data_IF_816488767035
#
_entry.id   IF_816488767035
#
_cell.length_a   1.000
_cell.length_b   1.000
_cell.length_c   1.000
_cell.angle_alpha   90.00
_cell.angle_beta   90.00
_cell.angle_gamma   90.00
#
_symmetry.space_group_name_H-M   'P 1'
#
loop_
_entity.id
_entity.type
_entity.pdbx_description
1 polymer ?
#
# COMPACT_ATOMS: atom_id res chain seq x y z
N UNK A 1 3.79 -16.43 24.89
CA UNK A 1 3.53 -17.28 23.18
C UNK A 1 2.04 -17.21 23.38
N UNK A 2 1.48 -17.81 23.83
CA UNK A 2 -0.59 -17.27 24.30
C UNK A 2 -1.30 -15.61 24.24
N UNK A 3 -0.39 -15.16 24.60
CA UNK A 3 -0.51 -13.19 25.04
C UNK A 3 -0.69 -12.65 23.30
N UNK A 4 0.97 -12.80 23.00
CA UNK A 4 0.85 -12.61 21.33
C UNK A 4 -0.15 -13.22 20.49
N UNK A 5 -0.24 -14.56 20.36
CA UNK A 5 -1.58 -15.14 19.43
C UNK A 5 -2.75 -14.66 20.16
N UNK A 6 -3.42 -14.29 20.41
CA UNK A 6 -4.38 -13.76 21.51
C UNK A 6 -4.44 -12.15 21.07
N UNK A 7 -3.88 -11.42 20.93
CA UNK A 7 -3.47 -10.17 20.61
C UNK A 7 -3.95 -10.06 18.51
N UNK A 8 -3.12 -11.04 18.02
CA UNK A 8 -3.00 -11.55 16.72
C UNK A 8 -4.76 -11.74 16.41
N UNK A 9 -5.31 -12.57 17.29
CA UNK A 9 -6.69 -13.23 16.83
C UNK A 9 -7.50 -12.01 17.11
N UNK A 10 -7.37 -10.86 18.17
CA UNK A 10 -8.50 -9.95 18.23
C UNK A 10 -8.41 -8.88 16.86
N UNK A 11 -7.08 -8.76 16.86
CA UNK A 11 -6.83 -7.71 15.55
C UNK A 11 -7.10 -8.34 14.07
N UNK A 12 -6.79 -9.77 13.80
CA UNK A 12 -7.91 -10.10 12.45
C UNK A 12 -9.24 -10.21 12.46
N UNK A 13 -9.82 -10.49 13.58
CA UNK A 13 -11.65 -10.04 13.67
C UNK A 13 -11.69 -8.91 13.57
N UNK A 14 -10.97 -8.10 14.58
CA UNK A 14 -11.21 -6.81 14.11
C UNK A 14 -11.17 -6.28 12.50
N UNK A 15 -10.76 -6.32 11.89
CA UNK A 15 -9.87 -6.04 10.35
C UNK A 15 -11.04 -6.67 9.61
N UNK A 16 -11.79 -7.53 9.48
CA UNK A 16 -12.62 -8.48 9.13
C UNK A 16 -14.07 -7.33 9.48
N UNK A 17 -14.57 -7.30 10.58
CA UNK A 17 -15.76 -6.39 10.88
C UNK A 17 -15.45 -4.77 10.55
N UNK A 18 -14.35 -4.16 10.28
CA UNK A 18 -14.07 -3.03 10.12
C UNK A 18 -14.13 -3.24 8.36
N UNK A 19 -13.87 -3.90 7.88
CA UNK A 19 -13.75 -4.11 6.56
C UNK A 19 -15.53 -4.47 5.81
N UNK A 20 -16.39 -5.33 6.51
CA UNK A 20 -17.66 -5.45 6.52
C UNK A 20 -18.68 -4.90 6.49
N UNK A 21 -18.40 -3.71 8.15
CA UNK A 21 -19.70 -3.25 8.83
C UNK A 21 -19.35 -1.53 8.56
N UNK A 22 -17.82 -1.54 8.40
CA UNK A 22 -17.42 -0.12 8.38
C UNK A 22 -16.72 0.18 9.85
N UNK A 23 -15.51 1.19 9.79
CA UNK A 23 -15.08 1.65 11.54
C UNK A 23 -16.24 2.09 12.01
N UNK A 24 -17.01 3.09 11.61
CA UNK A 24 -17.91 4.23 12.14
C UNK A 24 -18.72 3.23 12.99
N UNK A 25 -19.35 2.03 12.48
CA UNK A 25 -20.80 1.22 12.77
C UNK A 25 -20.36 0.04 13.58
N UNK A 26 -18.90 -0.06 13.85
CA UNK A 26 -18.34 -1.00 14.47
C UNK A 26 -18.47 -0.81 16.11
N UNK A 27 -18.70 -1.41 17.28
CA UNK A 27 -18.28 -0.86 18.46
C UNK A 27 -17.60 -1.98 18.88
N UNK A 28 -17.08 -2.10 20.33
CA UNK A 28 -15.64 -2.81 20.77
C UNK A 28 -16.85 -4.39 21.32
N UNK A 29 -17.66 -4.13 21.41
CA UNK A 29 -18.88 -5.29 21.66
C UNK A 29 -19.10 -6.25 20.49
N UNK A 30 -18.77 -5.97 18.91
CA UNK A 30 -18.66 -6.59 18.22
C UNK A 30 -17.75 -7.46 17.83
N UNK A 31 -16.66 -6.74 18.10
CA UNK A 31 -15.45 -6.78 18.18
C UNK A 31 -15.11 -8.36 18.97
N UNK A 32 -15.70 -8.22 20.80
CA UNK A 32 -15.50 -9.21 21.34
C UNK A 32 -16.14 -10.39 21.02
N UNK A 33 -17.60 -10.53 20.39
CA UNK A 33 -18.42 -11.31 20.11
C UNK A 33 -17.76 -11.96 19.07
N UNK A 34 -17.41 -11.56 18.05
CA UNK A 34 -16.36 -12.17 16.75
C UNK A 34 -15.21 -13.06 17.14
N UNK A 35 -14.49 -12.29 18.18
CA UNK A 35 -13.08 -12.76 18.41
C UNK A 35 -13.37 -13.97 19.43
N UNK A 36 -14.77 -14.31 20.18
CA UNK A 36 -15.09 -14.70 20.99
C UNK A 36 -14.32 -14.75 22.01
N UNK A 37 -14.37 -13.99 22.62
CA UNK A 37 -13.06 -13.75 24.22
C UNK A 37 -14.23 -12.86 25.32
N UNK A 38 -13.77 -13.29 26.37
CA UNK A 38 -14.42 -12.05 27.69
C UNK A 38 -13.87 -10.83 27.32
N UNK A 39 -14.78 -9.99 27.51
CA UNK A 39 -14.64 -8.18 27.55
C UNK A 39 -13.04 -8.16 28.57
N UNK A 40 -13.04 -8.06 29.55
CA UNK A 40 -11.78 -8.27 30.25
C UNK A 40 -10.69 -8.66 29.37
N UNK A 41 -10.38 -9.80 28.70
CA UNK A 41 -9.37 -9.83 27.83
C UNK A 41 -9.41 -9.00 26.50
N UNK A 42 -10.06 -8.61 26.01
CA UNK A 42 -10.25 -7.22 24.93
C UNK A 42 -9.76 -5.91 25.52
N UNK A 43 -9.54 -5.83 26.91
CA UNK A 43 -9.02 -4.36 27.95
C UNK A 43 -7.57 -4.94 28.13
N UNK A 44 -7.49 -5.70 28.35
CA UNK A 44 -5.60 -6.46 28.75
C UNK A 44 -4.76 -6.13 27.59
N UNK A 45 -5.56 -5.88 25.96
CA UNK A 45 -4.63 -5.22 24.67
C UNK A 45 -4.75 -4.21 23.85
N UNK A 46 -6.29 -3.54 24.07
CA UNK A 46 -6.36 -2.51 23.77
C UNK A 46 -7.35 -1.90 24.84
N UNK A 47 -7.06 -0.84 24.70
CA UNK A 47 -7.78 0.69 25.24
C UNK A 47 -9.14 0.85 24.50
N UNK A 48 -9.30 0.87 23.55
CA UNK A 48 -10.61 1.04 22.96
C UNK A 48 -10.43 0.86 21.34
N UNK A 49 -11.40 1.01 20.75
CA UNK A 49 -11.16 0.61 19.09
C UNK A 49 -10.43 1.37 18.29
N UNK A 50 -10.38 2.75 18.67
CA UNK A 50 -8.61 3.85 17.82
C UNK A 50 -7.75 3.24 18.28
N UNK A 51 -7.14 2.73 19.40
CA UNK A 51 -5.96 2.43 19.83
C UNK A 51 -5.84 0.30 19.18
N UNK A 52 -6.99 0.19 19.05
CA UNK A 52 -6.95 -1.58 17.87
C UNK A 52 -6.62 -0.84 16.41
N UNK A 53 -7.49 0.06 15.91
CA UNK A 53 -7.09 0.51 14.98
C UNK A 53 -5.69 0.59 14.29
N UNK A 54 -5.18 1.74 15.28
CA UNK A 54 -3.96 2.80 14.95
C UNK A 54 -2.61 1.02 15.17
N UNK A 55 -2.95 0.43 15.89
CA UNK A 55 -2.32 -1.25 15.65
C UNK A 55 -2.35 -1.60 14.18
N UNK A 56 -3.40 -1.73 13.39
CA UNK A 56 -3.30 -2.11 12.55
C UNK A 56 -2.69 -1.80 11.30
N UNK A 57 -2.90 -0.48 11.61
CA UNK A 57 -1.86 1.09 10.57
C UNK A 57 -0.70 0.13 10.65
N UNK A 58 0.06 0.39 12.26
CA UNK A 58 1.44 -0.03 12.21
C UNK A 58 1.93 -1.16 11.81
N UNK A 59 1.29 -2.17 11.75
CA UNK A 59 1.27 -3.44 10.88
C UNK A 59 1.35 -3.09 9.66
N UNK A 60 0.69 -2.59 8.91
CA UNK A 60 0.80 -2.21 7.19
C UNK A 60 2.16 -1.30 7.25
N UNK A 61 2.80 -0.50 7.87
CA UNK A 61 3.74 0.72 7.72
C UNK A 61 5.12 -0.34 8.09
N UNK A 62 5.28 -1.05 8.90
CA UNK A 62 5.90 -2.49 9.64
C UNK A 62 6.34 -3.17 7.95
N UNK A 63 5.38 -3.78 7.76
CA UNK A 63 5.37 -4.46 7.07
C UNK A 63 5.65 -4.45 5.34
N UNK A 64 5.15 -3.45 4.92
CA UNK A 64 5.99 -2.25 3.47
C UNK A 64 7.14 -1.94 4.18
N UNK A 65 7.59 -1.34 5.32
CA UNK A 65 8.86 -0.85 5.29
C UNK A 65 9.73 -2.72 5.16
N UNK A 66 9.47 -3.49 5.84
CA UNK A 66 10.30 -4.60 5.26
C UNK A 66 10.48 -5.32 4.04
N UNK A 67 9.31 -5.16 3.37
CA UNK A 67 9.10 -5.64 1.80
C UNK A 67 9.90 -4.31 1.14
N UNK A 68 10.37 -3.14 1.25
CA UNK A 68 10.87 -2.66 0.48
C UNK A 68 12.24 -2.58 0.91
N UNK A 69 13.20 -3.39 -0.54
CA UNK A 69 14.37 -3.32 0.09
C UNK A 69 15.50 -2.50 -0.80
N UNK A 70 16.67 -2.10 -0.21
CA UNK A 70 17.60 -0.98 -0.23
C UNK A 70 17.83 -0.94 -2.12
N UNK A 71 17.70 -0.06 -2.76
CA UNK A 71 18.59 0.13 -4.22
C UNK A 71 20.28 -0.25 -3.35
N UNK A 72 21.10 -0.89 -4.61
CA UNK A 72 22.32 -1.67 -4.66
C UNK A 72 22.37 -1.58 -5.91
N UNK A 73 23.23 -0.58 -6.24
CA UNK A 73 23.75 -0.23 -7.37
C UNK A 73 25.06 -0.56 -7.73
N UNK A 74 25.73 -1.19 -8.62
CA UNK A 74 26.93 -2.18 -8.50
C UNK A 74 27.48 -3.16 -9.36
N UNK A 75 28.40 -3.87 -9.71
CA UNK A 75 29.05 -4.69 -10.02
C UNK A 75 28.37 -6.45 -9.38
N UNK A 76 27.66 -7.03 -10.25
CA UNK A 76 27.19 -8.04 -9.21
C UNK A 76 25.79 -7.71 -8.86
N UNK A 77 25.15 -6.50 -8.94
CA UNK A 77 23.92 -6.62 -8.18
C UNK A 77 22.87 -6.62 -9.79
N UNK A 78 21.34 -6.56 -9.26
CA UNK A 78 20.81 -6.52 -10.71
C UNK A 78 20.33 -5.38 -11.08
N UNK A 79 20.06 -4.93 -12.25
CA UNK A 79 20.11 -3.53 -12.19
C UNK A 79 18.77 -2.78 -11.46
N UNK A 80 19.39 -1.28 -11.48
CA UNK A 80 18.35 -0.80 -10.62
C UNK A 80 17.29 -0.59 -10.96
N UNK A 81 16.37 -1.11 -12.58
CA UNK A 81 14.79 -0.61 -12.27
C UNK A 81 14.62 -2.25 -12.06
N UNK A 82 15.44 -3.35 -12.29
CA UNK A 82 14.71 -4.76 -11.68
C UNK A 82 14.86 -4.90 -10.32
N UNK A 83 15.39 -4.04 -9.60
CA UNK A 83 15.20 -4.41 -8.01
C UNK A 83 14.33 -2.92 -7.69
N UNK A 84 13.67 -2.05 -8.37
CA UNK A 84 12.75 -1.46 -8.19
C UNK A 84 11.26 -2.04 -8.11
N UNK A 85 11.37 -2.61 -9.84
CA UNK A 85 9.75 -3.67 -10.50
C UNK A 85 9.90 -5.16 -8.87
N UNK A 86 11.51 -5.22 -8.44
CA UNK A 86 11.17 -6.38 -7.43
C UNK A 86 10.63 -5.84 -6.09
N UNK A 87 10.89 -4.77 -5.61
CA UNK A 87 10.13 -3.52 -4.69
C UNK A 87 8.98 -3.82 -4.60
N UNK A 88 8.33 -3.00 -6.08
CA UNK A 88 7.33 -2.73 -6.09
C UNK A 88 5.84 -3.94 -6.51
N UNK A 89 6.84 -4.69 -6.93
CA UNK A 89 5.58 -6.52 -7.02
C UNK A 89 5.16 -6.81 -5.55
N UNK A 90 6.28 -6.73 -4.60
CA UNK A 90 6.43 -7.21 -3.17
C UNK A 90 5.93 -6.14 -2.48
N UNK A 91 5.67 -5.00 -3.01
CA UNK A 91 4.41 -3.88 -2.22
C UNK A 91 3.04 -4.35 -2.70
N UNK A 92 2.89 -4.39 -3.79
CA UNK A 92 1.18 -4.17 -4.41
C UNK A 92 0.67 -5.78 -4.10
N UNK A 93 1.82 -6.99 -4.22
CA UNK A 93 1.24 -8.01 -3.60
C UNK A 93 0.59 -8.31 -2.48
N UNK A 94 1.45 -7.73 -1.28
CA UNK A 94 1.37 -7.26 -0.23
C UNK A 94 -0.49 -6.87 0.30
N UNK A 95 -0.45 -5.66 -0.45
CA UNK A 95 -1.77 -4.40 -0.83
C UNK A 95 -2.87 -5.13 -1.10
N UNK A 96 -2.50 -6.26 -2.31
CA UNK A 96 -3.92 -6.54 -2.96
C UNK A 96 -3.97 -7.85 -2.10
N UNK A 97 -3.31 -8.37 -1.53
CA UNK A 97 -3.77 -9.54 -0.88
C UNK A 97 -4.00 -9.44 0.08
N UNK A 98 -4.21 -8.22 1.37
CA UNK A 98 -5.02 -7.24 2.38
C UNK A 98 -5.91 -6.97 2.33
N UNK A 99 -6.88 -7.16 1.47
CA UNK A 99 -8.16 -6.39 0.65
C UNK A 99 -8.89 -5.84 1.97
N UNK A 100 -8.87 -6.75 3.09
CA UNK A 100 -10.12 -6.35 3.96
C UNK A 100 -9.33 -5.00 4.82
N UNK A 101 -8.13 -4.45 4.87
CA UNK A 101 -7.34 -3.51 5.36
C UNK A 101 -7.10 -1.96 4.45
N UNK A 102 -6.84 -2.77 2.60
CA UNK A 102 -7.15 -1.87 1.69
C UNK A 102 -8.49 -1.09 1.35
N UNK A 103 -9.22 -2.04 1.63
CA UNK A 103 -10.63 -1.27 2.17
C UNK A 103 -11.40 -0.63 2.41
N UNK A 104 -10.48 -0.99 3.99
CA UNK A 104 -11.32 -0.34 5.37
C UNK A 104 -10.24 1.76 4.62
N UNK A 105 -9.10 1.98 4.57
CA UNK A 105 -8.40 2.94 3.79
C UNK A 105 -8.63 3.34 3.06
N UNK A 106 -8.94 3.08 1.72
CA UNK A 106 -9.45 3.46 0.82
C UNK A 106 -11.09 3.86 0.86
N UNK A 107 -12.30 3.59 1.08
CA UNK A 107 -13.34 3.65 1.68
C UNK A 107 -13.76 4.22 2.71
N UNK A 108 -12.53 4.85 3.78
CA UNK A 108 -12.98 5.67 4.99
C UNK A 108 -13.18 6.91 4.62
N UNK A 109 -14.82 7.43 4.44
CA UNK A 109 -15.22 8.70 4.70
C UNK A 109 -14.12 9.76 5.60
N UNK A 110 -14.32 10.76 5.10
CA UNK A 110 -13.41 11.96 5.62
C UNK A 110 -14.73 12.77 6.33
N UNK A 111 -14.28 13.28 7.85
CA UNK A 111 -14.86 14.16 8.45
C UNK A 111 -16.02 13.62 9.57
N UNK A 112 -15.92 12.46 9.99
CA UNK A 112 -16.95 11.91 10.21
C UNK A 112 -16.44 11.96 12.12
N UNK A 113 -14.80 11.35 12.05
CA UNK A 113 -13.98 11.86 13.41
C UNK A 113 -12.78 12.25 12.95
N UNK A 114 -12.31 13.20 13.44
CA UNK A 114 -11.33 13.94 13.38
C UNK A 114 -10.01 13.54 13.47
N UNK A 115 -10.13 12.81 14.83
CA UNK A 115 -8.83 12.10 15.65
C UNK A 115 -8.51 10.95 14.93
N UNK A 116 -9.02 9.88 13.68
CA UNK A 116 -9.47 9.15 12.73
C UNK A 116 -8.93 9.13 11.83
N UNK A 117 -9.60 10.70 10.82
CA UNK A 117 -8.88 11.08 9.94
C UNK A 117 -7.24 12.10 9.96
N UNK A 118 -6.90 12.04 11.23
CA UNK A 118 -5.11 12.59 11.44
C UNK A 118 -4.89 11.16 11.17
N UNK A 119 -5.02 9.99 12.11
CA UNK A 119 -4.33 9.44 12.03
C UNK A 119 -4.13 8.41 10.76
N UNK A 120 -5.11 7.95 9.75
CA UNK A 120 -5.25 7.87 8.32
C UNK A 120 -4.18 8.68 7.42
N UNK A 121 -4.52 10.37 7.79
CA UNK A 121 -3.67 10.90 7.31
C UNK A 121 -1.74 10.78 7.93
N UNK A 122 -1.62 10.46 9.03
CA UNK A 122 -0.32 10.49 9.15
C UNK A 122 0.33 8.80 8.84
N UNK A 123 -0.68 8.52 8.35
CA UNK A 123 -0.30 6.90 7.91
C UNK A 123 -0.08 7.35 6.86
N UNK A 124 -0.82 7.48 5.94
CA UNK A 124 -0.43 8.04 4.29
C UNK A 124 1.03 8.75 4.37
N UNK A 125 1.19 10.00 5.64
CA UNK A 125 2.59 10.99 5.11
C UNK A 125 3.97 9.64 5.56
N UNK A 126 3.49 8.99 6.48
CA UNK A 126 4.76 7.80 6.70
C UNK A 126 5.25 6.82 5.39
N UNK A 127 3.78 7.01 4.73
CA UNK A 127 4.10 5.77 3.40
C UNK A 127 4.78 6.69 2.37
N UNK A 128 4.44 7.72 1.89
CA UNK A 128 4.68 8.94 1.11
C UNK A 128 6.54 9.07 1.19
N UNK A 129 6.82 9.14 2.67
CA UNK A 129 8.14 9.18 3.74
C UNK A 129 9.30 8.78 3.13
N UNK A 130 8.25 7.12 2.80
CA UNK A 130 8.96 5.59 2.59
C UNK A 130 9.55 6.24 0.58
N UNK A 131 8.69 6.32 0.70
CA UNK A 131 8.71 6.72 -1.12
C UNK A 131 9.69 8.04 -1.98
N UNK A 132 9.50 9.15 -0.55
CA UNK A 132 10.24 10.12 -0.72
C UNK A 132 11.68 9.53 -0.17
N UNK A 133 11.69 9.03 0.56
CA UNK A 133 13.39 8.51 0.73
C UNK A 133 13.91 7.80 -0.11
N UNK A 134 13.24 6.75 -1.09
CA UNK A 134 13.50 6.18 -2.10
C UNK A 134 13.78 6.98 -3.29
N UNK A 135 12.95 8.08 -3.41
CA UNK A 135 13.50 9.55 -4.32
C UNK A 135 14.86 10.03 -4.07
N UNK A 136 15.12 10.23 -3.12
CA UNK A 136 16.42 10.96 -2.57
C UNK A 136 17.27 10.18 -2.73
N UNK A 137 17.38 8.95 -2.38
CA UNK A 137 18.47 8.02 -2.54
C UNK A 137 18.79 7.91 -4.47
N UNK A 138 17.47 7.76 -5.34
CA UNK A 138 18.00 7.41 -6.47
C UNK A 138 18.51 9.04 -7.05
N UNK A 139 18.39 10.14 -6.63
CA UNK A 139 18.78 11.61 -6.78
C UNK A 139 20.28 11.56 -6.41
N UNK A 140 20.71 10.75 -5.12
CA UNK A 140 22.01 10.74 -4.51
C UNK A 140 23.01 9.95 -5.94
N UNK A 141 21.94 8.72 -6.22
CA UNK A 141 22.64 7.69 -7.11
C UNK A 141 22.91 8.18 -8.78
N UNK A 142 22.05 9.62 -8.52
CA UNK A 142 22.23 9.79 -10.27
C UNK A 142 21.11 9.33 -11.44
N UNK A 143 20.22 8.21 -10.91
CA UNK A 143 18.92 7.31 -11.63
C UNK A 143 17.81 8.64 -11.41
N UNK A 144 17.71 8.87 -10.39
CA UNK A 144 16.49 10.34 -10.54
C UNK A 144 17.04 11.36 -10.82
N UNK A 145 16.07 12.18 -11.44
CA UNK A 145 16.29 13.56 -11.89
C UNK A 145 16.32 14.45 -10.73
N UNK A 146 16.65 15.45 -10.48
CA UNK A 146 16.24 16.60 -9.38
C UNK A 146 14.79 17.21 -9.43
N UNK A 147 14.43 16.78 -8.49
CA UNK A 147 12.92 17.32 -8.21
C UNK A 147 12.56 17.56 -7.02
N UNK A 148 11.29 18.26 -6.66
CA UNK A 148 10.42 18.34 -5.15
C UNK A 148 10.12 16.81 -5.08
N UNK A 149 11.16 16.32 -4.10
CA UNK A 149 10.92 14.53 -3.87
C UNK A 149 9.85 14.33 -2.99
N UNK A 150 9.30 15.66 -2.15
CA UNK A 150 8.28 15.51 -1.35
C UNK A 150 6.52 15.78 -2.15
N UNK A 151 6.51 16.71 -3.01
CA UNK A 151 5.18 17.10 -4.37
C UNK A 151 5.60 15.45 -5.16
N UNK A 152 6.45 15.07 -5.43
CA UNK A 152 6.20 13.73 -6.67
C UNK A 152 6.29 12.51 -5.62
N UNK A 153 6.54 12.60 -4.09
CA UNK A 153 5.98 11.68 -3.53
C UNK A 153 4.80 11.36 -2.96
N UNK A 154 3.70 12.47 -3.25
CA UNK A 154 2.58 12.39 -2.96
C UNK A 154 1.46 12.17 -3.84
N UNK A 155 2.48 12.24 -5.61
CA UNK A 155 1.96 11.98 -6.67
C UNK A 155 1.46 10.72 -6.78
N UNK A 156 3.19 10.04 -6.70
CA UNK A 156 3.26 8.55 -6.47
C UNK A 156 2.36 7.83 -5.92
N UNK A 157 1.99 8.33 -4.87
CA UNK A 157 1.27 7.57 -3.65
C UNK A 157 -0.12 7.71 -4.24
N UNK A 158 -0.73 8.70 -4.41
CA UNK A 158 -2.13 9.15 -4.79
C UNK A 158 -2.10 8.52 -6.54
N UNK A 159 -1.45 7.91 -6.94
CA UNK A 159 -1.70 7.35 -8.49
C UNK A 159 -1.73 6.10 -8.17
N UNK A 160 -0.36 5.32 -7.17
CA UNK A 160 -0.55 3.96 -6.67
C UNK A 160 -2.08 3.52 -5.93
N UNK A 161 -2.43 4.40 -4.89
CA UNK A 161 -3.59 4.21 -4.37
C UNK A 161 -4.84 4.07 -5.21
N UNK A 162 -5.30 5.36 -6.31
CA UNK A 162 -6.22 5.53 -6.85
C UNK A 162 -6.15 4.03 -7.68
N UNK A 163 -4.96 3.76 -8.19
CA UNK A 163 -5.04 1.94 -9.29
C UNK A 163 -5.12 0.78 -7.99
N UNK A 164 -5.00 1.01 -7.08
CA UNK A 164 -5.64 0.08 -6.00
C UNK A 164 -7.28 0.15 -5.78
N UNK A 165 -7.61 1.26 -5.61
CA UNK A 165 -9.08 1.34 -5.62
C UNK A 165 -9.39 1.33 -6.25
N UNK A 166 -9.31 1.23 -7.87
CA UNK A 166 -9.88 0.71 -9.27
C UNK A 166 -9.76 -1.00 -9.01
N UNK A 167 -8.88 -1.33 -8.40
CA UNK A 167 -8.45 -3.09 -8.65
C UNK A 167 -9.52 -3.55 -7.66
N UNK A 168 -9.89 -3.17 -6.24
CA UNK A 168 -10.07 -3.29 -5.38
C UNK A 168 -11.59 -3.82 -5.51
N UNK A 169 -12.25 -3.15 -7.23
CA UNK A 169 -13.41 -3.24 -7.36
C UNK A 169 -13.37 -4.86 -8.55
N UNK A 170 -11.97 -5.33 -8.95
CA UNK A 170 -12.20 -6.64 -9.85
C UNK A 170 -11.53 -7.48 -9.59
N UNK A 171 -12.10 -8.70 -9.87
CA UNK A 171 -11.91 -9.99 -9.47
C UNK A 171 -10.04 -10.38 -10.03
N UNK A 172 -9.47 -9.96 -11.05
CA UNK A 172 -8.58 -10.57 -12.28
C UNK A 172 -7.75 -9.08 -11.68
N UNK A 173 -6.27 -9.43 -11.32
CA UNK A 173 -5.20 -8.50 -11.64
C UNK A 173 -4.07 -9.27 -12.12
N UNK A 174 -3.53 -9.13 -13.60
CA UNK A 174 -2.22 -9.29 -13.53
C UNK A 174 -1.24 -8.39 -13.04
N UNK A 175 -0.98 -8.40 -11.67
CA UNK A 175 0.39 -7.91 -11.19
C UNK A 175 1.68 -7.58 -11.57
N UNK A 176 2.35 -8.63 -12.61
CA UNK A 176 3.19 -8.85 -13.71
C UNK A 176 3.25 -7.21 -14.49
N UNK A 177 1.86 -7.15 -14.94
CA UNK A 177 1.55 -6.74 -16.06
C UNK A 177 1.36 -4.72 -15.24
N UNK A 178 0.54 -4.72 -14.30
CA UNK A 178 0.64 -3.54 -13.38
C UNK A 178 1.47 -2.94 -13.15
N UNK A 179 2.47 -3.94 -12.48
CA UNK A 179 4.10 -3.49 -12.06
C UNK A 179 4.66 -2.73 -13.04
N UNK A 180 4.44 -3.27 -14.21
CA UNK A 180 5.00 -2.72 -15.53
C UNK A 180 4.55 -1.40 -16.10
N UNK A 181 3.02 -1.44 -15.76
CA UNK A 181 2.77 0.24 -16.03
C UNK A 181 2.92 0.97 -15.70
N UNK A 182 2.90 1.11 -13.83
CA UNK A 182 3.37 1.88 -13.13
C UNK A 182 4.45 2.29 -12.97
N UNK A 183 5.64 1.26 -13.29
CA UNK A 183 6.86 1.58 -13.28
C UNK A 183 7.21 2.20 -15.02
N UNK A 184 6.64 1.70 -15.98
CA UNK A 184 6.93 3.17 -16.97
C UNK A 184 6.10 4.27 -16.91
N UNK A 185 5.50 4.63 -16.17
CA UNK A 185 4.85 5.84 -15.98
C UNK A 185 5.50 6.34 -15.21
N UNK A 186 6.04 5.86 -13.94
CA UNK A 186 6.70 6.26 -12.66
C UNK A 186 8.14 7.14 -13.32
N UNK A 187 8.70 6.23 -14.28
CA UNK A 187 9.82 6.10 -14.65
C UNK A 187 10.18 7.22 -15.85
N UNK A 188 9.14 7.07 -16.08
CA UNK A 188 9.17 8.41 -17.61
C UNK A 188 9.32 9.73 -16.99
N UNK A 189 8.54 10.26 -15.68
CA UNK A 189 8.22 11.01 -15.21
C UNK A 189 9.34 11.87 -14.44
N UNK A 190 10.47 10.96 -13.83
CA UNK A 190 11.54 11.15 -12.56
C UNK A 190 12.48 10.46 -12.83
N UNK A 191 12.78 9.33 -13.87
CA UNK A 191 14.40 8.55 -14.16
C UNK A 191 15.35 10.24 -15.14
N UNK A 192 16.31 9.74 -15.07
CA UNK A 192 16.79 10.47 -15.89
C UNK A 192 16.82 10.08 -17.22
N UNK A 193 17.07 11.06 -18.42
CA UNK A 193 16.42 10.35 -19.93
C UNK A 193 17.24 9.39 -20.08
N UNK A 194 18.84 9.29 -19.61
CA UNK A 194 19.64 8.30 -20.27
C UNK A 194 19.25 7.10 -20.00
N UNK A 195 18.29 6.85 -18.51
CA UNK A 195 18.10 5.51 -18.59
C UNK A 195 16.41 5.10 -18.48
N UNK A 196 16.27 5.99 -19.57
CA UNK A 196 14.73 5.46 -19.84
C UNK A 196 14.75 4.45 -20.84
N UNK A 197 16.20 4.32 -21.73
CA UNK A 197 16.13 3.44 -22.72
C UNK A 197 16.01 1.74 -22.31
N UNK A 198 16.48 1.63 -20.66
CA UNK A 198 16.09 0.66 -20.18
C UNK A 198 14.49 0.01 -19.75
N UNK A 199 13.96 1.42 -19.75
CA UNK A 199 12.17 0.62 -19.62
C UNK A 199 11.69 0.49 -20.96
N UNK A 200 12.11 -0.85 -21.12
CA UNK A 200 11.39 -1.26 -23.23
C UNK A 200 9.72 -1.44 -22.69
N UNK A 201 9.32 -0.35 -23.85
CA UNK A 201 7.96 -0.88 -24.09
C UNK A 201 8.22 -2.48 -24.73
N UNK A 202 6.81 -2.96 -23.74
CA UNK A 202 6.62 -4.39 -24.53
C UNK A 202 6.53 -4.69 -26.00
N UNK A 203 7.54 -5.31 -26.12
CA UNK A 203 7.91 -5.79 -28.01
C UNK A 203 6.09 -5.63 -28.80
N UNK A 204 6.38 -5.67 -29.89
CA UNK A 204 5.22 -5.68 -30.50
C UNK A 204 4.66 -7.27 -30.71
N UNK A 205 4.50 -7.88 -29.93
CA UNK A 205 4.47 -9.58 -29.99
C UNK A 205 3.60 -9.84 -28.78
N UNK A 206 3.63 -9.01 -27.57
CA UNK A 206 2.73 -9.97 -26.44
C UNK A 206 1.03 -9.70 -26.92
N UNK A 207 0.60 -11.34 -26.58
CA UNK A 207 -1.12 -10.47 -26.67
C UNK A 207 -1.88 -9.97 -26.20
N UNK A 208 -2.26 -9.09 -26.97
CA UNK A 208 -3.54 -8.14 -27.00
C UNK A 208 -3.73 -8.35 -25.53
N UNK A 209 -3.36 -7.62 -24.27
CA UNK A 209 -3.94 -7.75 -23.12
C UNK A 209 -4.85 -6.89 -23.34
N UNK A 210 -5.91 -7.13 -22.60
CA UNK A 210 -7.27 -6.38 -22.52
C UNK A 210 -7.21 -5.03 -21.86
N UNK A 211 -7.69 -4.11 -22.97
CA UNK A 211 -7.82 -2.56 -22.32
C UNK A 211 -7.98 -2.78 -20.76
N UNK A 212 -7.54 -2.41 -19.90
CA UNK A 212 -7.68 -2.04 -18.48
C UNK A 212 -9.32 -0.99 -18.43
N UNK A 213 -9.14 -0.33 -19.35
CA UNK A 213 -10.55 0.95 -19.98
C UNK A 213 -11.20 0.38 -20.72
N UNK A 214 -12.24 -0.52 -20.96
CA UNK A 214 -13.39 -0.14 -21.82
C UNK A 214 -14.41 0.80 -20.67
N UNK A 215 -14.91 1.97 -20.30
CA UNK A 215 -15.83 2.70 -20.05
C UNK A 215 -17.04 1.53 -20.71
N UNK A 216 -17.58 1.37 -19.77
CA UNK A 216 -19.19 1.06 -20.07
C UNK A 216 -19.75 2.00 -20.10
N UNK A 217 -19.76 3.05 -20.80
CA UNK A 217 -21.32 4.25 -21.13
C UNK A 217 -22.49 3.26 -21.39
N UNK A 218 -22.86 3.32 -19.90
CA UNK A 218 -24.57 3.42 -20.52
C UNK A 218 -24.88 4.92 -19.90
#
# INVERSE_FOLDING_TARGET
MERNARRAQVLRHAKRIFARKGYHRTNVADIIARARIARGTFYLYFQNKKDLFEELLEQVVTELTHRIQRLRPGPGEPDPVDQLRANLTRVLSYVLAERELTDILLNHSTGFDHELDDKIQDFYDRIAALIKRSLDLGIEMNLVRSSDTRAVSYAILGGIKEVISMLSRSNETDISALVEEILQFGLSGVARPELLKYVQPRGEGAPNGGSFFEPKLD
#
